data_IF_373153133970
#
_entry.id   IF_373153133970
#
_cell.length_a   1.000
_cell.length_b   1.000
_cell.length_c   1.000
_cell.angle_alpha   90.00
_cell.angle_beta   90.00
_cell.angle_gamma   90.00
#
_symmetry.space_group_name_H-M   'P 1'
#
loop_
_entity.id
_entity.type
_entity.pdbx_description
1 polymer ?
#
# COMPACT_ATOMS: atom_id res chain seq x y z
N UNK A 1 -11.68 -5.25 30.26
CA UNK A 1 -11.86 -6.47 30.42
C UNK A 1 -11.69 -7.43 28.62
N UNK A 2 -10.20 -7.67 28.17
CA UNK A 2 -9.95 -8.75 27.40
C UNK A 2 -9.04 -9.21 27.31
N UNK A 3 -8.41 -9.92 28.55
CA UNK A 3 -6.82 -10.40 28.07
C UNK A 3 -6.66 -11.95 29.09
N UNK A 4 -7.12 -12.93 28.67
CA UNK A 4 -6.73 -14.31 28.88
C UNK A 4 -6.87 -15.21 28.42
N UNK A 5 -7.57 -15.15 27.16
CA UNK A 5 -8.17 -16.49 26.33
C UNK A 5 -7.45 -16.74 25.54
N UNK A 6 -6.53 -16.05 24.67
CA UNK A 6 -5.61 -16.34 23.54
C UNK A 6 -4.44 -17.11 23.74
N UNK A 7 -4.00 -17.20 25.15
CA UNK A 7 -2.69 -18.08 25.40
C UNK A 7 -2.97 -19.34 26.13
N UNK A 8 -3.87 -19.91 26.11
CA UNK A 8 -4.29 -21.38 26.27
C UNK A 8 -4.46 -22.09 24.92
N UNK A 9 -4.61 -21.47 23.75
CA UNK A 9 -4.60 -22.14 22.33
C UNK A 9 -3.63 -22.06 21.64
N UNK A 10 -2.42 -21.49 22.08
CA UNK A 10 -1.36 -21.63 21.47
C UNK A 10 -0.06 -22.86 22.26
N UNK A 11 -0.48 -23.22 23.63
CA UNK A 11 0.05 -24.22 24.86
C UNK A 11 -0.49 -25.49 23.99
N UNK A 12 -1.96 -25.48 23.29
CA UNK A 12 -2.36 -26.83 23.12
C UNK A 12 -2.38 -27.22 21.93
N UNK A 13 -1.45 -26.83 21.04
CA UNK A 13 -1.26 -26.53 19.45
C UNK A 13 0.39 -27.32 19.46
N UNK A 14 1.34 -26.75 20.27
CA UNK A 14 2.41 -27.12 20.76
C UNK A 14 2.64 -28.48 21.37
N UNK A 15 1.64 -28.68 22.27
CA UNK A 15 1.61 -30.40 22.81
C UNK A 15 0.79 -31.34 21.97
N UNK A 16 0.27 -31.04 20.68
CA UNK A 16 0.33 -31.58 19.48
C UNK A 16 1.07 -32.25 18.85
N UNK A 17 1.59 -31.68 18.44
CA UNK A 17 3.03 -31.56 17.73
C UNK A 17 4.17 -32.71 18.16
N UNK A 18 4.49 -32.50 19.41
CA UNK A 18 5.32 -33.02 20.06
C UNK A 18 4.88 -34.67 20.70
N UNK A 19 3.29 -34.70 20.65
CA UNK A 19 2.72 -36.33 20.30
C UNK A 19 2.85 -37.15 19.48
N UNK A 20 2.63 -36.84 18.51
CA UNK A 20 2.75 -36.92 17.24
C UNK A 20 4.51 -37.48 16.54
N UNK A 21 5.23 -36.83 17.00
CA UNK A 21 6.52 -37.26 17.22
C UNK A 21 6.91 -38.73 17.79
N UNK A 22 6.44 -39.05 18.96
CA UNK A 22 6.44 -39.91 20.02
C UNK A 22 5.92 -41.17 19.36
N UNK A 23 5.00 -41.22 18.77
CA UNK A 23 4.06 -42.34 18.88
C UNK A 23 4.04 -43.07 17.48
N UNK A 24 5.26 -42.54 16.35
CA UNK A 24 6.17 -42.89 15.21
C UNK A 24 7.23 -43.56 15.69
N UNK A 25 7.79 -43.46 16.75
CA UNK A 25 8.88 -43.79 17.09
C UNK A 25 9.29 -45.05 17.99
N UNK A 26 7.46 -45.23 18.39
CA UNK A 26 7.43 -46.39 19.68
C UNK A 26 6.99 -48.06 18.17
N UNK A 27 6.29 -47.64 17.18
CA UNK A 27 5.87 -48.64 16.12
C UNK A 27 7.15 -49.46 15.53
N UNK A 28 7.95 -48.84 15.65
CA UNK A 28 9.48 -49.62 14.95
C UNK A 28 10.00 -51.20 15.85
N UNK A 29 9.02 -51.15 16.49
CA UNK A 29 9.55 -52.37 17.87
C UNK A 29 9.23 -53.60 17.71
N UNK A 30 8.39 -54.00 16.75
CA UNK A 30 7.56 -55.17 16.86
C UNK A 30 7.43 -56.54 15.25
N UNK A 31 8.44 -56.05 14.60
CA UNK A 31 8.70 -56.81 13.43
C UNK A 31 10.18 -57.11 13.46
N UNK A 32 9.48 -59.04 13.05
CA UNK A 32 11.27 -59.82 13.22
C UNK A 32 12.10 -59.12 11.84
N UNK A 33 13.00 -59.88 11.90
CA UNK A 33 14.25 -59.18 11.16
C UNK A 33 14.22 -59.94 10.02
N UNK A 34 13.43 -59.47 8.82
CA UNK A 34 13.46 -60.06 7.34
C UNK A 34 15.08 -58.86 7.12
N UNK A 35 15.84 -59.96 6.78
CA UNK A 35 17.00 -59.42 6.16
C UNK A 35 16.70 -59.14 4.53
N UNK A 36 16.80 -57.61 4.81
CA UNK A 36 17.38 -57.01 3.77
C UNK A 36 16.91 -55.47 3.52
N UNK A 37 17.23 -54.35 4.14
CA UNK A 37 17.50 -53.17 3.43
C UNK A 37 18.64 -52.82 4.81
N UNK A 38 19.60 -53.58 5.00
CA UNK A 38 21.01 -52.97 5.60
C UNK A 38 21.31 -51.48 4.51
N UNK A 39 20.43 -50.27 4.63
CA UNK A 39 21.20 -49.26 4.26
C UNK A 39 21.97 -48.84 4.52
N UNK A 40 23.19 -49.09 3.17
CA UNK A 40 24.99 -48.92 4.03
C UNK A 40 24.96 -47.44 4.80
N UNK A 41 25.92 -47.62 5.53
CA UNK A 41 26.28 -45.98 6.19
C UNK A 41 26.42 -45.00 5.21
N UNK A 42 27.06 -45.50 3.59
CA UNK A 42 26.98 -44.33 2.38
C UNK A 42 25.75 -43.99 2.13
N UNK A 43 24.71 -44.94 2.25
CA UNK A 43 23.16 -44.53 2.16
C UNK A 43 22.57 -43.67 3.04
N UNK A 44 22.83 -43.83 4.45
CA UNK A 44 22.46 -43.16 5.46
C UNK A 44 22.92 -41.54 5.10
N UNK A 45 24.48 -41.32 4.63
CA UNK A 45 25.13 -40.43 4.53
C UNK A 45 24.88 -39.39 3.41
N UNK A 46 24.28 -40.51 1.88
CA UNK A 46 23.71 -40.00 1.43
C UNK A 46 22.23 -39.18 1.36
N UNK A 47 21.06 -39.70 1.87
CA UNK A 47 19.96 -39.11 2.20
C UNK A 47 20.59 -37.95 3.43
N UNK A 48 20.80 -38.22 4.46
CA UNK A 48 21.78 -36.79 4.85
C UNK A 48 22.21 -35.48 4.73
N UNK A 49 22.77 -36.05 3.34
CA UNK A 49 23.41 -34.90 2.57
C UNK A 49 22.22 -34.00 1.45
N UNK A 50 20.79 -35.27 1.22
CA UNK A 50 19.79 -34.90 0.81
C UNK A 50 18.78 -33.87 1.09
N UNK A 51 18.56 -34.02 2.58
CA UNK A 51 17.88 -33.64 3.65
C UNK A 51 19.03 -31.89 3.95
N UNK A 52 19.88 -32.17 3.75
CA UNK A 52 20.77 -30.92 4.26
C UNK A 52 20.67 -30.11 2.83
N UNK A 53 20.19 -30.79 1.56
CA UNK A 53 20.26 -29.31 0.63
C UNK A 53 19.18 -29.17 0.70
N UNK A 54 17.43 -29.82 0.74
CA UNK A 54 16.84 -29.86 0.69
C UNK A 54 15.82 -28.33 1.90
N UNK A 55 16.66 -28.32 2.89
CA UNK A 55 16.98 -27.72 4.39
C UNK A 55 17.68 -26.38 3.83
N UNK A 56 18.79 -26.34 3.58
CA UNK A 56 19.39 -24.75 2.11
C UNK A 56 18.01 -24.59 1.26
N UNK A 57 17.63 -24.96 0.43
CA UNK A 57 16.73 -24.47 -0.57
C UNK A 57 15.48 -24.20 0.32
N UNK A 58 14.74 -24.84 1.26
CA UNK A 58 13.71 -24.31 2.03
C UNK A 58 13.93 -22.77 3.26
N UNK A 59 14.78 -23.01 3.39
CA UNK A 59 15.73 -21.75 4.62
C UNK A 59 15.65 -20.55 3.62
N UNK A 60 16.04 -20.80 1.82
CA UNK A 60 16.54 -20.17 0.92
C UNK A 60 15.14 -18.95 0.63
N UNK A 61 14.31 -20.37 0.32
CA UNK A 61 12.35 -19.90 -0.22
C UNK A 61 11.98 -19.01 0.98
N UNK A 62 11.93 -19.38 2.35
CA UNK A 62 11.70 -18.57 3.22
C UNK A 62 12.02 -17.51 3.65
N UNK A 63 13.69 -17.12 3.72
CA UNK A 63 13.60 -15.32 3.46
C UNK A 63 13.50 -15.16 2.11
N UNK A 64 13.19 -15.59 0.88
CA UNK A 64 12.72 -14.72 -0.06
C UNK A 64 11.76 -14.00 0.12
N UNK A 65 10.83 -15.27 1.03
CA UNK A 65 9.41 -15.02 0.88
C UNK A 65 9.20 -13.52 2.15
N UNK A 66 10.12 -14.22 3.03
CA UNK A 66 9.55 -12.65 4.55
C UNK A 66 10.30 -11.45 3.52
N UNK A 67 11.37 -11.45 2.85
CA UNK A 67 11.91 -10.42 2.15
C UNK A 67 10.56 -9.59 1.11
N UNK A 68 10.36 -10.32 0.25
CA UNK A 68 8.55 -10.10 -0.70
C UNK A 68 7.90 -9.88 0.32
N UNK A 69 7.33 -9.83 1.47
CA UNK A 69 6.37 -9.81 2.46
C UNK A 69 6.48 -8.21 2.44
N UNK A 70 7.64 -8.08 3.47
CA UNK A 70 8.37 -6.72 3.72
C UNK A 70 8.14 -5.81 2.56
N UNK A 71 8.25 -6.21 0.83
CA UNK A 71 8.30 -5.44 0.43
C UNK A 71 6.99 -5.09 0.00
N UNK A 72 5.99 -5.94 0.09
CA UNK A 72 4.94 -5.77 -0.43
C UNK A 72 3.73 -4.45 0.97
N UNK A 73 4.48 -4.82 2.13
CA UNK A 73 3.86 -4.06 3.05
C UNK A 73 4.36 -2.45 2.84
N UNK A 74 5.98 -2.47 2.43
CA UNK A 74 5.78 -1.24 2.20
C UNK A 74 5.36 -0.47 0.80
N UNK A 75 5.21 -1.16 0.00
CA UNK A 75 4.48 -0.79 -1.44
C UNK A 75 3.00 -0.62 -1.05
N UNK A 76 2.60 -1.06 0.02
CA UNK A 76 0.64 -0.90 0.14
C UNK A 76 0.94 0.16 1.12
N UNK A 77 1.64 0.84 1.91
CA UNK A 77 2.01 2.40 3.06
C UNK A 77 2.14 3.51 1.69
N UNK A 78 3.39 3.06 0.70
CA UNK A 78 3.43 4.17 0.23
C UNK A 78 2.48 4.53 -0.88
N UNK A 79 1.37 3.62 -1.50
CA UNK A 79 0.14 3.54 -2.08
C UNK A 79 -0.76 4.32 -1.53
N UNK A 80 -0.98 4.29 -0.19
CA UNK A 80 -2.04 4.54 0.96
C UNK A 80 -1.61 6.16 1.23
N UNK A 81 -0.48 6.44 1.63
CA UNK A 81 -0.02 7.60 1.63
C UNK A 81 -0.31 8.34 0.40
N UNK A 82 0.46 8.15 -0.69
CA UNK A 82 0.39 9.39 -2.21
C UNK A 82 -1.46 9.18 -2.45
N UNK A 83 -2.37 8.43 -2.31
CA UNK A 83 -3.78 8.36 -2.11
C UNK A 83 -4.42 9.05 -1.59
N UNK A 84 -3.39 9.14 -0.25
CA UNK A 84 -4.11 9.97 1.13
C UNK A 84 -3.87 11.47 0.48
N UNK A 85 -2.76 12.25 0.12
CA UNK A 85 -1.96 12.75 -0.19
C UNK A 85 -3.11 13.64 -1.34
N UNK A 86 -3.19 13.09 -2.55
CA UNK A 86 -3.69 12.99 -3.54
C UNK A 86 -5.44 13.31 -3.31
N UNK A 87 -6.03 12.47 -2.29
CA UNK A 87 -7.50 12.94 -1.90
C UNK A 87 -7.63 14.69 -0.64
N UNK A 88 -6.94 14.63 -0.48
CA UNK A 88 -6.30 15.82 0.41
C UNK A 88 -5.93 17.22 -0.67
N UNK A 89 -4.87 17.24 -1.63
CA UNK A 89 -5.10 18.26 -2.64
C UNK A 89 -6.44 18.62 -3.62
N UNK A 90 -6.78 17.49 -4.13
CA UNK A 90 -8.31 17.13 -4.59
C UNK A 90 -9.33 18.13 -3.94
N UNK A 91 -9.24 17.58 -2.46
CA UNK A 91 -9.80 18.56 -1.58
C UNK A 91 -9.92 19.97 -1.61
N UNK A 92 -8.64 20.55 -1.08
CA UNK A 92 -8.13 21.85 -1.56
C UNK A 92 -8.32 22.90 -2.74
N UNK A 93 -8.03 22.14 -3.81
CA UNK A 93 -8.68 22.35 -5.42
C UNK A 93 -9.34 22.68 -5.24
N UNK A 94 -10.61 21.77 -4.83
CA UNK A 94 -12.30 21.92 -5.17
C UNK A 94 -12.81 23.35 -4.26
N UNK A 95 -12.02 23.28 -2.64
CA UNK A 95 -12.56 24.54 -1.95
C UNK A 95 -11.96 25.88 -2.73
N UNK A 96 -11.02 25.93 -2.98
CA UNK A 96 -10.40 26.89 -3.54
C UNK A 96 -10.94 27.17 -4.88
N UNK A 97 -11.38 26.30 -5.69
CA UNK A 97 -12.39 26.71 -6.89
C UNK A 97 -13.90 27.47 -6.62
N UNK A 98 -14.71 26.63 -5.29
CA UNK A 98 -15.52 26.82 -5.19
C UNK A 98 -15.75 28.60 -4.57
N UNK A 99 -14.76 29.07 -3.39
CA UNK A 99 -14.51 30.31 -2.79
C UNK A 99 -14.58 31.23 -4.35
N UNK A 100 -14.16 30.96 -5.21
CA UNK A 100 -13.84 31.92 -6.43
C UNK A 100 -15.05 32.23 -6.78
N UNK A 101 -16.13 31.70 -6.86
CA UNK A 101 -18.31 31.65 -7.48
C UNK A 101 -18.32 33.18 -6.76
N UNK A 102 -18.61 32.62 -5.37
CA UNK A 102 -19.08 34.28 -4.77
C UNK A 102 -17.93 35.35 -5.54
N UNK A 103 -16.77 35.54 -5.28
CA UNK A 103 -15.92 36.77 -5.27
C UNK A 103 -15.89 37.15 -7.30
N UNK A 104 -16.11 36.56 -7.98
CA UNK A 104 -16.71 36.50 -9.38
C UNK A 104 -18.16 37.55 -9.50
N UNK A 105 -18.97 36.67 -8.68
CA UNK A 105 -20.40 37.09 -8.83
C UNK A 105 -20.20 38.52 -7.99
N UNK A 106 -19.31 39.27 -6.91
CA UNK A 106 -19.49 40.41 -6.44
C UNK A 106 -18.68 41.43 -7.37
N UNK A 107 -17.88 40.86 -8.26
CA UNK A 107 -16.94 41.58 -9.16
C UNK A 107 -18.06 41.84 -10.42
N UNK A 108 -18.84 41.03 -10.74
CA UNK A 108 -19.50 41.18 -11.73
C UNK A 108 -20.78 42.66 -11.41
N UNK A 109 -21.09 41.72 -10.47
CA UNK A 109 -22.15 43.12 -9.95
C UNK A 109 -21.84 44.60 -9.64
N UNK A 110 -20.67 44.76 -9.30
CA UNK A 110 -19.84 45.66 -9.04
C UNK A 110 -19.45 46.59 -10.54
N UNK A 111 -19.42 45.81 -11.56
CA UNK A 111 -18.74 45.84 -13.19
C UNK A 111 -20.31 46.38 -13.25
N UNK A 112 -20.90 45.83 -13.44
CA UNK A 112 -22.40 46.03 -13.97
C UNK A 112 -23.09 47.62 -13.58
N UNK A 113 -22.75 47.62 -11.73
CA UNK A 113 -22.97 49.04 -10.83
C UNK A 113 -22.79 49.49 -12.11
N UNK A 114 -20.86 50.00 -12.39
CA UNK A 114 -20.45 51.26 -12.83
C UNK A 114 -20.68 51.66 -13.85
N UNK A 115 -21.00 49.94 -15.10
CA UNK A 115 -22.15 50.60 -15.94
C UNK A 115 -23.03 51.34 -15.87
N UNK A 116 -23.51 51.39 -14.62
CA UNK A 116 -25.23 51.91 -14.51
C UNK A 116 -25.08 53.55 -14.87
N UNK A 117 -26.17 54.38 -16.03
CA UNK A 117 -26.08 55.64 -15.90
C UNK A 117 -26.24 56.52 -14.51
N UNK A 118 -26.62 55.75 -13.27
CA UNK A 118 -27.36 56.33 -12.23
C UNK A 118 -26.09 56.42 -11.05
N UNK A 119 -24.68 56.28 -11.29
CA UNK A 119 -24.12 56.41 -10.26
C UNK A 119 -23.07 57.68 -10.25
N UNK A 120 -22.97 58.57 -9.30
CA UNK A 120 -22.30 59.59 -9.27
C UNK A 120 -20.48 59.07 -9.78
N UNK A 121 -19.37 60.54 -10.31
CA UNK A 121 -18.47 60.25 -10.56
C UNK A 121 -17.52 59.92 -8.74
N UNK A 122 -17.97 60.16 -8.03
CA UNK A 122 -17.07 59.81 -6.70
C UNK A 122 -17.19 58.20 -6.67
N UNK A 123 -18.90 57.77 -6.25
CA UNK A 123 -19.61 56.53 -6.15
C UNK A 123 -18.87 55.77 -7.32
N UNK A 124 -18.35 56.30 -8.61
CA UNK A 124 -17.86 55.49 -9.72
C UNK A 124 -16.27 54.85 -9.18
N UNK A 125 -15.65 55.85 -9.11
CA UNK A 125 -14.08 55.56 -8.74
C UNK A 125 -13.67 54.63 -7.29
N UNK A 126 -14.70 55.16 -6.36
CA UNK A 126 -14.86 53.76 -5.42
C UNK A 126 -14.95 52.56 -5.36
N UNK A 127 -16.21 52.33 -6.90
CA UNK A 127 -16.31 51.14 -7.36
C UNK A 127 -15.13 50.81 -7.93
N UNK A 128 -14.69 51.50 -8.72
CA UNK A 128 -13.60 51.01 -9.57
C UNK A 128 -12.03 50.43 -8.66
N UNK A 129 -12.23 51.45 -7.55
CA UNK A 129 -11.12 50.84 -6.81
C UNK A 129 -11.81 49.27 -5.81
N UNK A 130 -12.12 49.28 -5.84
CA UNK A 130 -12.76 48.25 -4.83
C UNK A 130 -12.94 46.73 -6.36
N UNK A 131 -13.36 47.08 -7.39
CA UNK A 131 -13.57 46.31 -8.48
C UNK A 131 -11.80 45.54 -8.60
N UNK A 132 -11.07 46.43 -8.63
CA UNK A 132 -9.45 46.47 -9.08
C UNK A 132 -8.77 45.55 -7.82
N UNK A 133 -9.13 46.05 -6.29
CA UNK A 133 -8.93 44.78 -5.43
C UNK A 133 -9.30 43.77 -5.51
N UNK A 134 -10.60 43.34 -6.01
CA UNK A 134 -12.00 41.92 -6.07
C UNK A 134 -10.87 41.06 -7.71
N UNK A 135 -10.47 41.52 -8.30
CA UNK A 135 -9.60 41.62 -9.54
C UNK A 135 -8.48 41.03 -9.44
N UNK A 136 -7.62 41.59 -8.07
CA UNK A 136 -6.36 41.06 -7.93
C UNK A 136 -6.07 39.84 -7.16
N UNK A 137 -7.42 40.08 -5.70
CA UNK A 137 -7.32 39.06 -4.86
C UNK A 137 -7.81 37.85 -6.12
N UNK A 138 -8.92 37.91 -6.75
CA UNK A 138 -8.97 36.36 -7.62
C UNK A 138 -8.09 35.83 -8.59
N UNK A 139 -6.85 36.88 -9.14
CA UNK A 139 -5.87 36.11 -9.22
C UNK A 139 -4.86 36.08 -8.72
N UNK A 140 -5.09 36.17 -7.69
CA UNK A 140 -4.02 35.28 -6.73
C UNK A 140 -4.33 33.81 -6.11
N UNK A 141 -6.11 34.03 -5.74
CA UNK A 141 -6.29 32.23 -5.85
C UNK A 141 -6.46 32.02 -7.14
N UNK A 142 -6.65 32.24 -7.96
CA UNK A 142 -6.40 31.58 -9.70
C UNK A 142 -4.97 30.88 -9.52
N UNK A 143 -3.88 31.19 -9.07
CA UNK A 143 -2.22 31.07 -8.69
C UNK A 143 -2.51 30.08 -7.65
N UNK A 144 -2.87 30.40 -6.42
CA UNK A 144 -3.09 29.04 -5.92
C UNK A 144 -3.54 27.87 -6.08
N UNK A 145 -4.54 27.98 -6.46
CA UNK A 145 -5.75 26.95 -7.18
C UNK A 145 -4.59 26.30 -8.26
N UNK A 146 -3.84 27.00 -9.10
CA UNK A 146 -3.36 26.40 -10.39
C UNK A 146 -1.82 25.61 -9.79
N UNK A 147 -1.65 26.19 -9.15
CA UNK A 147 -0.47 25.69 -8.19
C UNK A 147 -0.57 24.22 -7.18
N UNK A 148 -1.92 24.37 -6.61
CA UNK A 148 -2.45 22.90 -6.02
C UNK A 148 -2.62 21.73 -7.12
N UNK A 149 -2.92 22.14 -8.60
CA UNK A 149 -3.63 21.57 -9.77
C UNK A 149 -2.04 20.95 -10.18
N UNK A 150 -1.20 21.54 -9.78
CA UNK A 150 0.19 20.80 -10.69
C UNK A 150 0.83 19.65 -9.76
N UNK A 151 0.08 20.54 -8.27
CA UNK A 151 0.59 19.10 -7.16
C UNK A 151 -0.01 17.45 -7.22
N UNK A 152 -1.93 18.02 -7.58
CA UNK A 152 -2.36 17.29 -7.80
C UNK A 152 -1.92 15.79 -9.00
N UNK A 153 -1.75 16.71 -10.08
CA UNK A 153 -0.90 16.03 -11.42
C UNK A 153 0.03 15.31 -10.98
N UNK A 154 1.46 16.01 -10.28
CA UNK A 154 2.47 15.31 -9.80
C UNK A 154 2.11 13.92 -8.71
N UNK A 155 1.00 14.03 -8.04
CA UNK A 155 0.65 12.79 -6.85
C UNK A 155 -0.28 11.52 -7.95
N UNK A 156 -0.73 12.19 -8.90
CA UNK A 156 -1.69 11.28 -9.42
C UNK A 156 -0.46 10.62 -10.34
N UNK A 157 0.51 10.94 -10.75
CA UNK A 157 1.24 10.47 -11.39
C UNK A 157 2.42 9.49 -10.71
N UNK A 158 2.43 9.75 -9.50
CA UNK A 158 2.97 9.25 -8.47
C UNK A 158 2.62 8.08 -8.21
N UNK A 159 0.55 8.30 -8.25
CA UNK A 159 -0.01 7.17 -7.06
C UNK A 159 0.17 5.99 -8.79
N UNK A 160 0.24 6.47 -10.17
CA UNK A 160 0.08 5.14 -11.28
C UNK A 160 1.43 4.88 -10.82
N UNK A 161 2.53 5.28 -10.82
CA UNK A 161 3.64 4.62 -10.94
C UNK A 161 3.96 3.26 -9.76
N UNK A 162 3.50 3.82 -8.41
CA UNK A 162 3.49 3.01 -7.16
C UNK A 162 2.55 1.80 -7.66
N UNK A 163 1.44 2.17 -8.20
CA UNK A 163 0.31 1.01 -8.83
C UNK A 163 1.06 0.31 -9.96
N UNK A 164 1.77 0.43 -10.85
CA UNK A 164 2.48 -0.10 -11.58
C UNK A 164 3.80 -0.96 -11.12
N UNK A 165 4.38 -0.08 -10.65
CA UNK A 165 5.08 -1.07 -9.59
C UNK A 165 5.07 -2.31 -8.69
N UNK A 166 3.44 -1.99 -8.23
CA UNK A 166 2.56 -3.07 -7.60
C UNK A 166 2.39 -4.33 -8.72
N UNK A 167 1.89 -3.66 -9.91
CA UNK A 167 1.59 -5.13 -10.75
C UNK A 167 3.00 -5.60 -10.97
N UNK A 168 4.10 -5.12 -11.39
CA UNK A 168 5.67 -5.74 -11.31
C UNK A 168 5.91 -6.71 -10.51
N UNK A 169 5.31 -5.91 -9.20
CA UNK A 169 5.78 -6.84 -7.96
C UNK A 169 5.04 -8.36 -7.56
N UNK A 170 3.35 -8.20 -8.08
CA UNK A 170 2.60 -9.07 -8.56
C UNK A 170 3.39 -10.49 -9.28
N UNK A 171 3.36 -9.98 -10.44
CA UNK A 171 3.96 -10.70 -11.37
C UNK A 171 4.74 -11.89 -10.98
N UNK A 172 5.67 -11.23 -10.42
CA UNK A 172 6.80 -11.49 -9.86
C UNK A 172 6.47 -12.67 -8.65
N UNK A 173 5.68 -12.33 -7.71
CA UNK A 173 5.23 -13.43 -6.89
C UNK A 173 4.90 -14.70 -7.46
N UNK A 174 3.54 -14.44 -8.75
CA UNK A 174 3.17 -15.70 -9.40
C UNK A 174 4.27 -16.42 -9.82
N UNK A 175 4.96 -15.67 -10.43
CA UNK A 175 6.57 -16.46 -10.67
C UNK A 175 7.19 -17.35 -10.22
N UNK A 176 7.26 -16.61 -8.53
CA UNK A 176 7.39 -17.32 -7.69
C UNK A 176 6.87 -18.70 -6.85
N UNK A 177 5.81 -18.35 -7.06
CA UNK A 177 4.95 -19.70 -6.42
C UNK A 177 4.65 -20.55 -7.81
N UNK A 178 4.97 -20.30 -9.48
CA UNK A 178 5.12 -21.03 -10.18
C UNK A 178 6.30 -21.89 -9.68
N UNK A 179 7.40 -21.80 -9.46
CA UNK A 179 8.47 -21.97 -9.18
C UNK A 179 8.81 -23.05 -7.81
N UNK A 180 8.07 -22.91 -6.93
CA UNK A 180 8.10 -23.38 -6.12
C UNK A 180 7.16 -25.07 -6.09
N UNK A 181 8.07 -26.30 -6.11
CA UNK A 181 7.91 -27.54 -6.20
C UNK A 181 6.32 -27.67 -5.58
N UNK A 182 5.36 -28.47 -6.16
CA UNK A 182 4.15 -28.84 -5.81
C UNK A 182 4.69 -29.70 -4.52
N UNK A 183 4.03 -29.85 -3.75
CA UNK A 183 4.47 -30.14 -2.50
C UNK A 183 3.57 -31.57 -2.33
N UNK A 184 5.09 -32.81 -2.73
CA UNK A 184 4.06 -34.16 -2.68
C UNK A 184 3.22 -34.03 -2.01
N UNK A 185 2.31 -34.78 -2.25
CA UNK A 185 1.17 -35.12 -1.57
C UNK A 185 1.20 -36.85 -0.80
#
# INVERSE_FOLDING_TARGET
MLTRRSWRAAGVLAALVVAAVSIVAAQSALTTPSKSDASSPEELLAEVRGLRADFRQVAKVSVQAQLLVARLQLQEQRINVVAGQLREVRQLVGIKESAQIPMKGQLKGLEDSIRSANVSVEQQREMETQSQMTKAQIAQMQKEAQELRVQETELSNQLTTEQGRWLDFNSRLDEMERLLPASPR
#
